data_IF_415405433917
#
_entry.id   IF_415405433917
#
_cell.length_a   1.000
_cell.length_b   1.000
_cell.length_c   1.000
_cell.angle_alpha   90.00
_cell.angle_beta   90.00
_cell.angle_gamma   90.00
#
_symmetry.space_group_name_H-M   'P 1'
#
loop_
_entity.id
_entity.type
_entity.pdbx_description
1 polymer ?
#
# COMPACT_ATOMS: atom_id res chain seq x y z
N UNK A 1 8.80 16.45 22.74
CA UNK A 1 10.10 15.57 22.38
C UNK A 1 9.46 14.95 20.51
N UNK A 2 9.91 14.49 19.90
CA UNK A 2 8.98 14.24 18.70
C UNK A 2 9.64 12.85 18.33
N UNK A 3 8.45 11.92 18.57
CA UNK A 3 8.72 10.78 17.80
C UNK A 3 9.55 10.42 16.51
N UNK A 4 10.71 9.35 16.48
CA UNK A 4 10.80 8.96 15.00
C UNK A 4 10.24 8.60 14.03
N UNK A 5 9.03 8.04 14.62
CA UNK A 5 8.07 7.46 13.83
C UNK A 5 6.93 8.23 12.93
N UNK A 6 6.85 9.63 13.21
CA UNK A 6 6.04 10.47 12.27
C UNK A 6 7.00 10.63 10.93
N UNK A 7 7.82 10.66 10.95
CA UNK A 7 9.17 11.08 9.89
C UNK A 7 9.47 9.97 9.33
N UNK A 8 9.50 8.84 9.94
CA UNK A 8 9.49 7.14 9.32
C UNK A 8 8.33 7.26 8.10
N UNK A 9 7.23 7.64 8.65
CA UNK A 9 6.06 7.19 7.87
C UNK A 9 5.82 8.94 6.75
N UNK A 10 6.27 9.75 7.20
CA UNK A 10 6.47 10.59 5.98
C UNK A 10 7.18 10.25 5.16
N UNK A 11 8.09 9.50 4.98
CA UNK A 11 9.19 8.89 3.99
C UNK A 11 8.60 8.04 3.41
N UNK A 12 8.10 7.17 4.01
CA UNK A 12 7.35 6.02 3.45
C UNK A 12 6.03 6.63 2.27
N UNK A 13 5.29 7.73 3.13
CA UNK A 13 4.37 8.37 2.23
C UNK A 13 4.85 9.14 1.13
N UNK A 14 5.73 9.64 1.02
CA UNK A 14 6.01 10.04 0.13
C UNK A 14 6.34 9.84 -1.07
N UNK A 15 7.05 8.14 -0.83
CA UNK A 15 7.53 6.85 -1.62
C UNK A 15 6.38 6.69 -2.32
N UNK A 16 5.18 6.91 -1.71
CA UNK A 16 4.06 5.67 -2.05
C UNK A 16 3.38 6.70 -2.62
N UNK A 17 3.18 8.18 -2.70
CA UNK A 17 2.76 9.24 -3.51
C UNK A 17 3.60 9.46 -4.74
N UNK A 18 4.61 9.08 -4.50
CA UNK A 18 5.34 9.09 -6.28
C UNK A 18 5.33 7.92 -6.82
N UNK A 19 5.42 7.07 -6.42
CA UNK A 19 4.99 5.47 -7.06
C UNK A 19 3.29 4.79 -7.05
N UNK A 20 2.33 5.91 -6.83
CA UNK A 20 0.99 5.78 -6.96
C UNK A 20 0.71 6.65 -8.07
N UNK A 21 1.13 7.75 -8.27
CA UNK A 21 0.90 8.40 -9.10
C UNK A 21 -0.20 10.31 -8.95
N UNK A 22 0.53 10.22 -7.22
CA UNK A 22 -0.06 11.36 -7.03
C UNK A 22 -0.63 11.07 -5.37
N UNK A 23 -0.70 12.35 -4.53
CA UNK A 23 -1.35 12.18 -3.57
C UNK A 23 -3.30 11.84 -3.60
N UNK A 24 -3.46 12.51 -4.83
CA UNK A 24 -5.31 11.98 -4.97
C UNK A 24 -5.45 10.77 -5.36
N UNK A 25 -4.35 10.22 -6.00
CA UNK A 25 -4.53 8.15 -6.15
C UNK A 25 -4.23 7.59 -4.77
N UNK A 26 -3.19 8.13 -3.63
CA UNK A 26 -3.36 7.50 -2.67
C UNK A 26 -4.66 8.15 -1.56
N UNK A 27 -5.39 9.01 -1.96
CA UNK A 27 -6.19 9.50 -0.99
C UNK A 27 -7.71 8.31 -1.58
N UNK A 28 -7.91 8.34 -3.05
CA UNK A 28 -8.61 7.35 -3.89
C UNK A 28 -8.58 6.05 -3.21
N UNK A 29 -7.64 5.51 -2.94
CA UNK A 29 -7.12 4.00 -2.54
C UNK A 29 -7.39 4.30 -0.46
N UNK A 30 -7.13 5.03 0.10
CA UNK A 30 -7.75 4.98 1.38
C UNK A 30 -9.11 5.46 1.18
N UNK A 31 -9.78 6.44 0.41
CA UNK A 31 -11.01 6.78 0.50
C UNK A 31 -11.11 7.76 1.56
N UNK A 32 -10.32 8.59 1.36
CA UNK A 32 -10.15 10.09 2.00
C UNK A 32 -10.03 10.99 1.17
N UNK A 33 -9.93 12.67 1.68
CA UNK A 33 -9.83 13.61 0.84
C UNK A 33 -8.39 13.66 0.51
N UNK A 34 -8.32 14.39 -0.72
CA UNK A 34 -6.96 14.44 -0.95
C UNK A 34 -6.01 15.34 0.10
N UNK A 35 -7.03 16.30 0.87
CA UNK A 35 -6.43 17.21 2.14
C UNK A 35 -5.86 16.51 2.89
N UNK A 36 -6.42 15.19 3.57
CA UNK A 36 -5.97 14.99 4.33
C UNK A 36 -4.24 14.17 4.23
N UNK A 37 -4.41 13.75 3.05
CA UNK A 37 -2.90 12.84 2.73
C UNK A 37 -1.78 14.09 2.35
N UNK A 38 -2.12 15.18 1.99
CA UNK A 38 -1.58 16.56 1.63
C UNK A 38 -0.68 16.94 3.42
N UNK A 39 -1.88 16.72 4.61
CA UNK A 39 -1.60 17.11 5.53
C UNK A 39 -0.57 16.06 6.63
N UNK A 40 -1.02 14.75 6.07
CA UNK A 40 0.43 13.94 6.55
C UNK A 40 1.55 14.18 5.82
N UNK A 41 1.50 14.10 4.32
CA UNK A 41 3.09 14.57 3.91
C UNK A 41 3.72 15.84 4.47
N UNK A 42 2.66 17.03 5.36
CA UNK A 42 3.01 18.02 5.57
C UNK A 42 3.44 17.86 7.17
N UNK A 43 3.33 16.45 7.88
CA UNK A 43 3.86 15.84 9.42
C UNK A 43 2.65 15.77 9.83
N UNK A 44 1.35 15.69 9.81
CA UNK A 44 0.06 15.66 10.80
C UNK A 44 0.76 13.73 10.52
N UNK A 45 -0.40 13.33 12.23
CA UNK A 45 -0.14 12.04 12.36
C UNK A 45 -1.05 11.44 11.74
N UNK A 46 -1.65 10.59 10.93
CA UNK A 46 -2.41 9.98 10.14
C UNK A 46 -3.07 9.17 11.66
N UNK A 47 -4.60 8.78 11.50
CA UNK A 47 -5.55 8.10 12.42
C UNK A 47 -4.84 6.69 12.43
N UNK A 48 -5.16 6.09 13.53
CA UNK A 48 -4.61 4.76 13.68
C UNK A 48 -5.22 3.76 12.51
N UNK A 49 -6.39 4.17 12.11
CA UNK A 49 -7.03 3.46 11.12
C UNK A 49 -6.07 3.51 9.39
N UNK A 50 -6.61 4.67 9.59
CA UNK A 50 -5.18 5.31 7.94
C UNK A 50 -4.05 4.87 8.11
N UNK A 51 -3.34 4.92 9.56
CA UNK A 51 -1.65 4.87 9.40
C UNK A 51 -1.45 3.28 9.28
N UNK A 52 -2.37 2.34 10.19
CA UNK A 52 -2.55 0.19 9.72
C UNK A 52 -2.56 0.67 8.62
N UNK A 53 -3.58 1.04 7.48
CA UNK A 53 -3.43 0.78 5.92
C UNK A 53 -2.25 1.44 5.44
N UNK A 54 -1.87 2.73 5.58
CA UNK A 54 -0.39 3.15 5.31
C UNK A 54 0.84 2.11 5.16
N UNK A 55 0.87 1.56 6.53
CA UNK A 55 1.87 0.81 6.32
C UNK A 55 1.72 -0.72 6.12
N UNK A 56 0.11 -0.82 6.05
CA UNK A 56 0.15 -2.73 5.17
C UNK A 56 0.12 -2.43 3.45
N UNK A 57 0.08 -1.24 3.31
CA UNK A 57 0.35 -0.65 1.91
C UNK A 57 1.47 -0.51 1.07
N UNK A 58 2.60 -0.11 2.00
CA UNK A 58 4.04 0.36 2.03
C UNK A 58 4.73 -1.05 2.13
N UNK A 59 4.32 -2.11 2.79
CA UNK A 59 4.73 -3.32 3.38
C UNK A 59 4.45 -4.14 2.05
N UNK A 60 3.09 -4.44 1.81
CA UNK A 60 3.35 -5.12 0.29
C UNK A 60 3.69 -4.74 -0.69
N UNK A 61 3.75 -3.20 -1.12
CA UNK A 61 4.62 -2.69 -2.27
C UNK A 61 6.20 -2.81 -2.51
N UNK A 62 6.35 -2.84 -1.01
CA UNK A 62 8.00 -3.10 -0.92
C UNK A 62 8.40 -4.63 -0.94
N UNK A 63 7.37 -5.39 -0.75
CA UNK A 63 7.33 -7.24 -1.08
C UNK A 63 7.20 -7.63 -2.84
N UNK A 64 6.27 -6.60 -3.09
CA UNK A 64 6.69 -6.63 -4.61
C UNK A 64 7.23 -6.23 -5.19
N UNK A 65 8.44 -5.34 -4.82
CA UNK A 65 9.65 -4.80 -5.55
C UNK A 65 10.57 -5.46 -5.41
N UNK A 66 10.78 -6.62 -4.54
CA UNK A 66 11.75 -7.65 -4.58
C UNK A 66 11.43 -8.24 -5.73
N UNK A 67 10.73 -8.93 -6.93
CA UNK A 67 10.48 -9.46 -7.88
C UNK A 67 10.14 -8.99 -8.90
N UNK A 68 9.30 -7.71 -9.00
CA UNK A 68 9.17 -6.64 -9.96
C UNK A 68 9.25 -5.54 -9.96
N UNK A 69 9.77 -5.02 -10.91
CA UNK A 69 9.47 -3.31 -10.80
C UNK A 69 7.92 -2.78 -10.47
N UNK A 70 8.29 -1.46 -9.94
CA UNK A 70 6.99 -0.42 -9.62
C UNK A 70 6.09 -0.29 -10.32
N UNK A 71 5.95 -0.56 -11.63
CA UNK A 71 4.59 -0.44 -12.81
C UNK A 71 4.33 -1.95 -12.91
N UNK A 72 5.37 -3.32 -12.53
CA UNK A 72 4.34 -4.68 -12.35
C UNK A 72 3.59 -4.32 -11.36
N UNK A 73 4.59 -3.82 -10.48
CA UNK A 73 4.10 -4.20 -8.89
C UNK A 73 2.59 -3.52 -8.90
N UNK A 74 2.08 -2.03 -9.46
CA UNK A 74 1.12 -1.90 -9.55
C UNK A 74 0.10 -2.46 -9.78
N UNK A 75 0.44 -3.02 -11.51
CA UNK A 75 -0.54 -4.13 -12.52
C UNK A 75 -0.73 -5.29 -11.16
N UNK A 76 0.02 -5.77 -10.40
CA UNK A 76 -0.34 -6.44 -9.78
C UNK A 76 -1.74 -6.28 -8.49
N UNK A 77 -1.35 -5.57 -7.99
CA UNK A 77 -2.35 -4.66 -6.87
C UNK A 77 -3.73 -4.08 -7.52
N UNK A 78 -3.50 -3.69 -8.62
CA UNK A 78 -5.25 -2.94 -9.31
C UNK A 78 -5.84 -4.30 -10.16
N UNK A 79 -5.03 -5.43 -10.41
CA UNK A 79 -5.63 -6.58 -10.96
C UNK A 79 -6.39 -7.71 -10.75
N UNK A 80 -7.20 -8.02 -10.96
CA UNK A 80 -8.10 -9.13 -10.62
C UNK A 80 -7.04 -10.36 -9.94
N UNK A 81 -6.84 -10.91 -8.86
CA UNK A 81 -5.99 -12.48 -8.76
C UNK A 81 -6.92 -13.06 -8.24
N UNK A 82 -6.14 -14.43 -8.57
CA UNK A 82 -6.95 -16.00 -8.42
C UNK A 82 -7.07 -16.28 -7.34
N UNK A 83 -6.20 -15.98 -6.35
CA UNK A 83 -5.50 -16.44 -5.34
C UNK A 83 -6.69 -15.63 -3.97
N UNK A 84 -7.13 -14.85 -4.78
CA UNK A 84 -8.30 -14.08 -3.71
C UNK A 84 -9.69 -13.52 -3.85
N UNK A 85 -9.89 -15.01 -4.82
CA UNK A 85 -11.29 -14.89 -5.21
C UNK A 85 -11.76 -13.95 -6.63
N UNK A 86 -11.03 -13.81 -7.25
CA UNK A 86 -11.03 -12.80 -8.52
C UNK A 86 -11.36 -11.28 -7.95
N UNK A 87 -10.58 -11.13 -6.83
CA UNK A 87 -10.60 -10.07 -6.06
C UNK A 87 -9.61 -9.35 -6.64
N UNK A 88 -9.51 -7.52 -6.07
CA UNK A 88 -8.05 -6.83 -6.75
C UNK A 88 -7.41 -6.59 -5.02
N UNK A 89 -6.04 -6.95 -5.26
CA UNK A 89 -5.76 -6.79 -3.72
C UNK A 89 -5.57 -5.75 -3.34
N UNK A 90 -5.52 -4.37 -4.09
CA UNK A 90 -5.46 -3.04 -3.22
C UNK A 90 -7.35 -3.10 -2.80
N UNK A 91 -7.61 -3.68 -3.24
CA UNK A 91 -9.42 -3.20 -2.15
C UNK A 91 -9.16 -4.49 -1.18
N UNK A 92 -8.80 -5.72 -1.00
CA UNK A 92 -8.18 -5.99 -0.10
C UNK A 92 -7.60 -5.27 1.23
N UNK A 93 -6.57 -4.52 0.73
CA UNK A 93 -6.05 -3.67 1.61
C UNK A 93 -6.10 -2.63 1.98
N UNK A 94 -7.44 -2.06 1.40
CA UNK A 94 -8.40 -1.00 1.52
C UNK A 94 -9.36 -1.24 3.44
N UNK A 95 -9.67 -2.67 2.82
CA UNK A 95 -10.98 -3.21 3.77
C UNK A 95 -9.56 -3.45 5.18
N UNK A 96 -8.47 -3.45 5.45
CA UNK A 96 -7.24 -3.97 6.17
C UNK A 96 -7.37 -5.67 6.37
N UNK A 97 -7.89 -6.08 5.11
CA UNK A 97 -7.34 -7.39 4.63
C UNK A 97 -5.67 -8.08 4.35
N UNK A 98 -5.22 -7.25 5.13
CA UNK A 98 -3.45 -7.35 4.62
C UNK A 98 -3.29 -9.24 4.66
N UNK A 99 -3.26 -9.81 5.70
CA UNK A 99 -2.95 -11.08 5.38
C UNK A 99 -3.75 -12.02 4.16
N UNK A 100 -4.38 -11.68 3.82
CA UNK A 100 -5.28 -12.65 2.81
C UNK A 100 -4.04 -12.23 1.57
N UNK A 101 -3.66 -10.76 1.71
CA UNK A 101 -2.84 -10.09 0.26
C UNK A 101 -1.56 -10.84 0.12
N UNK A 102 -0.93 -11.16 1.53
CA UNK A 102 0.20 -11.78 1.67
C UNK A 102 0.20 -12.92 1.73
N UNK A 103 -0.85 -13.62 1.85
CA UNK A 103 -0.76 -15.06 1.35
C UNK A 103 -1.01 -15.14 -0.30
N UNK A 104 -1.40 -14.34 -0.70
CA UNK A 104 -1.69 -14.15 -2.25
C UNK A 104 0.12 -14.11 -3.18
N UNK A 105 0.77 -13.22 -1.95
CA UNK A 105 2.05 -13.18 -2.85
C UNK A 105 3.03 -14.33 -2.36
N UNK A 106 2.91 -15.02 -1.42
CA UNK A 106 3.46 -16.48 -1.08
C UNK A 106 3.12 -17.35 -2.01
N UNK A 107 2.08 -17.27 -2.50
CA UNK A 107 1.58 -18.66 -3.61
C UNK A 107 1.81 -18.22 -4.39
N UNK A 108 2.29 -16.64 -4.75
CA UNK A 108 2.65 -16.53 -6.46
C UNK A 108 3.77 -16.49 -6.28
N UNK A 109 4.74 -16.42 -5.59
CA UNK A 109 6.34 -17.05 -5.30
C UNK A 109 6.90 -18.75 -5.10
N UNK A 110 5.72 -19.50 -4.95
CA UNK A 110 5.95 -21.01 -4.68
C UNK A 110 5.29 -21.23 -6.00
N UNK A 111 4.82 -20.72 -6.63
CA UNK A 111 3.89 -21.17 -8.12
C UNK A 111 5.10 -20.68 -9.22
N UNK A 112 6.14 -20.12 -9.30
CA UNK A 112 7.27 -19.12 -9.67
C UNK A 112 8.51 -20.49 -9.63
N UNK A 113 8.77 -20.87 -8.60
CA UNK A 113 9.66 -22.19 -8.90
C UNK A 113 8.88 -23.07 -8.88
N UNK A 114 7.89 -23.70 -9.47
CA UNK A 114 7.17 -24.93 -9.40
C UNK A 114 7.65 -25.85 -11.53
#
# INVERSE_FOLDING_TARGET
MTSPIPDVMRVKLKRLTAEFGGQSEVARLLRVDRSRVSRWLGGEEPDPVNGARLEALEYVFTRLLRSYKPSTALKWLHGFNAHLGNRRPISLLRDGRVAEVIAAIEQHDIGSYA
#
